data_IF_316122897316
#
_entry.id   IF_316122897316
#
_cell.length_a   1.000
_cell.length_b   1.000
_cell.length_c   1.000
_cell.angle_alpha   90.00
_cell.angle_beta   90.00
_cell.angle_gamma   90.00
#
_symmetry.space_group_name_H-M   'P 1'
#
loop_
_entity.id
_entity.type
_entity.pdbx_description
1 polymer ?
#
# COMPACT_ATOMS: atom_id res chain seq x y z
N UNK A 1 -12.14 -22.38 -1.64
CA UNK A 1 -12.35 -21.29 -0.95
C UNK A 1 -11.62 -20.69 0.24
N UNK A 2 -10.89 -19.44 -0.29
CA UNK A 2 -10.17 -19.06 0.74
C UNK A 2 -10.70 -18.51 1.83
N UNK A 3 -10.06 -18.62 2.50
CA UNK A 3 -10.18 -17.74 4.18
C UNK A 3 -9.29 -17.28 4.85
N UNK A 4 -9.32 -16.51 5.73
CA UNK A 4 -8.36 -16.11 7.05
C UNK A 4 -8.90 -15.97 8.38
N UNK A 5 -8.48 -15.99 9.04
CA UNK A 5 -8.69 -16.40 10.46
C UNK A 5 -7.94 -15.40 11.36
N UNK A 6 -8.61 -14.44 11.70
CA UNK A 6 -8.39 -13.01 12.89
C UNK A 6 -8.37 -13.76 14.10
N UNK A 7 -7.39 -13.69 14.56
CA UNK A 7 -7.26 -14.55 16.30
C UNK A 7 -8.16 -13.15 16.95
N UNK A 8 -9.18 -13.96 18.16
CA UNK A 8 -9.55 -13.01 19.33
C UNK A 8 -8.89 -12.71 20.07
N UNK A 9 -9.10 -11.53 20.38
CA UNK A 9 -8.07 -10.96 21.37
C UNK A 9 -8.59 -11.44 22.97
N UNK A 10 -7.25 -12.13 23.48
CA UNK A 10 -7.13 -12.75 24.43
C UNK A 10 -7.45 -14.22 24.64
N UNK A 11 -7.62 -14.82 23.78
CA UNK A 11 -8.12 -15.77 23.59
C UNK A 11 -7.64 -17.06 22.67
N UNK A 12 -7.55 -18.50 22.75
CA UNK A 12 -7.65 -18.89 21.49
C UNK A 12 -8.32 -19.27 20.32
N UNK A 13 -9.50 -18.75 20.41
CA UNK A 13 -10.67 -18.53 19.17
C UNK A 13 -10.17 -17.96 17.92
N UNK A 14 -10.75 -17.83 17.14
CA UNK A 14 -10.35 -17.27 15.68
C UNK A 14 -11.98 -17.33 14.93
N UNK A 15 -12.11 -15.88 14.35
CA UNK A 15 -13.04 -15.27 13.26
C UNK A 15 -12.61 -15.99 12.22
N UNK A 16 -13.17 -16.97 11.70
CA UNK A 16 -13.09 -17.42 9.76
C UNK A 16 -13.77 -15.86 9.44
N UNK A 17 -12.80 -15.66 8.05
CA UNK A 17 -13.67 -14.60 7.21
C UNK A 17 -13.34 -15.11 5.76
N UNK A 18 -14.57 -15.44 5.13
CA UNK A 18 -14.34 -15.76 3.79
C UNK A 18 -14.15 -14.72 2.75
N UNK A 19 -13.18 -14.77 2.01
CA UNK A 19 -12.61 -14.03 1.16
C UNK A 19 -13.76 -13.92 -0.21
N UNK A 20 -14.50 -14.66 -0.53
CA UNK A 20 -15.38 -14.98 -1.63
C UNK A 20 -16.35 -13.77 -1.15
N UNK A 21 -16.87 -13.88 0.29
CA UNK A 21 -17.87 -13.15 0.67
C UNK A 21 -17.77 -11.81 1.37
N UNK A 22 -16.99 -11.62 1.16
CA UNK A 22 -16.62 -9.81 1.88
C UNK A 22 -17.79 -8.93 1.99
N UNK A 23 -17.71 -8.23 3.43
CA UNK A 23 -18.98 -7.33 3.22
C UNK A 23 -19.35 -6.25 2.11
N UNK A 24 -20.16 -5.52 2.17
CA UNK A 24 -20.58 -4.74 0.96
C UNK A 24 -19.98 -3.13 1.70
N UNK A 25 -19.90 -3.04 2.94
CA UNK A 25 -19.77 -1.98 4.16
C UNK A 25 -17.89 -2.70 4.16
N UNK A 26 -17.43 -2.15 4.35
CA UNK A 26 -15.53 -2.07 5.12
C UNK A 26 -15.90 -1.84 6.74
N UNK A 27 -16.78 -1.08 6.97
CA UNK A 27 -17.04 -0.73 8.28
C UNK A 27 -17.01 -2.33 9.30
N UNK A 28 -17.88 -2.83 8.77
CA UNK A 28 -18.35 -4.47 8.86
C UNK A 28 -16.90 -5.05 9.52
N UNK A 29 -15.86 -5.12 8.29
CA UNK A 29 -14.81 -6.03 8.23
C UNK A 29 -13.63 -4.96 9.52
N UNK A 30 -13.84 -3.74 9.18
CA UNK A 30 -13.33 -2.91 9.86
C UNK A 30 -12.92 -3.01 11.80
N UNK A 31 -14.49 -3.38 11.88
CA UNK A 31 -15.09 -2.80 13.45
C UNK A 31 -14.36 -4.84 14.34
N UNK A 32 -14.25 -5.42 13.28
CA UNK A 32 -13.94 -6.70 14.04
C UNK A 32 -12.31 -7.05 13.70
N UNK A 33 -11.67 -5.79 12.83
CA UNK A 33 -10.03 -6.11 12.65
C UNK A 33 -9.30 -5.17 14.16
N UNK A 34 -10.39 -3.76 14.44
CA UNK A 34 -10.08 -2.90 15.17
C UNK A 34 -9.88 -3.96 16.68
N UNK A 35 -11.47 -4.39 16.72
CA UNK A 35 -12.10 -4.82 18.33
C UNK A 35 -11.03 -6.11 18.50
N UNK A 36 -10.61 -6.59 17.77
CA UNK A 36 -9.83 -7.94 18.09
C UNK A 36 -8.29 -7.74 17.71
N UNK A 37 -8.10 -6.16 17.58
CA UNK A 37 -6.32 -6.16 17.63
C UNK A 37 -5.80 -6.83 16.34
N UNK A 38 -6.25 -6.84 15.14
CA UNK A 38 -5.83 -8.00 14.27
C UNK A 38 -4.52 -7.48 13.77
N UNK A 39 -3.62 -8.19 13.63
CA UNK A 39 -2.46 -8.06 12.64
C UNK A 39 -2.64 -7.44 11.56
N UNK A 40 -1.67 -6.52 11.24
CA UNK A 40 -1.89 -5.58 10.02
C UNK A 40 -1.46 -6.19 8.76
N UNK A 41 -0.87 -7.61 8.41
CA UNK A 41 -1.08 -8.67 7.69
C UNK A 41 -2.28 -9.03 7.52
N UNK A 42 -3.37 -9.02 8.12
CA UNK A 42 -4.26 -9.74 7.60
C UNK A 42 -5.66 -8.15 7.27
N UNK A 43 -5.37 -6.79 7.39
CA UNK A 43 -5.54 -5.73 7.36
C UNK A 43 -5.30 -5.93 5.60
N UNK A 44 -4.07 -6.38 5.11
CA UNK A 44 -3.51 -6.03 4.06
C UNK A 44 -4.47 -7.29 3.07
N UNK A 45 -4.40 -8.18 3.54
CA UNK A 45 -4.83 -9.43 2.56
C UNK A 45 -6.47 -9.27 2.19
N UNK A 46 -7.18 -8.76 3.35
CA UNK A 46 -8.68 -8.12 3.29
C UNK A 46 -8.64 -6.77 1.90
N UNK A 47 -7.52 -5.77 2.41
CA UNK A 47 -7.63 -4.65 1.42
C UNK A 47 -7.39 -5.31 -0.26
N UNK A 48 -6.84 -6.14 -0.55
CA UNK A 48 -5.87 -6.84 -1.36
C UNK A 48 -7.07 -7.46 -2.09
N UNK A 49 -8.00 -8.00 -1.29
CA UNK A 49 -9.53 -9.02 -2.00
C UNK A 49 -10.48 -8.28 -2.05
N UNK A 50 -10.76 -6.72 -1.80
CA UNK A 50 -11.78 -6.15 -2.05
C UNK A 50 -10.87 -5.51 -2.99
N UNK A 51 -9.73 -5.19 -3.76
CA UNK A 51 -9.39 -4.44 -4.54
C UNK A 51 -9.37 -5.78 -5.90
N UNK A 52 -8.99 -7.03 -5.75
CA UNK A 52 -9.47 -8.10 -6.96
C UNK A 52 -10.87 -7.80 -7.11
N UNK A 53 -12.00 -7.57 -6.18
CA UNK A 53 -13.27 -7.60 -7.02
C UNK A 53 -13.66 -6.49 -7.30
N UNK A 54 -12.61 -5.44 -7.63
CA UNK A 54 -12.98 -4.32 -8.08
C UNK A 54 -13.82 -3.19 -6.85
N UNK A 55 -13.69 -3.20 -5.39
CA UNK A 55 -14.35 -2.54 -4.89
C UNK A 55 -13.27 -1.55 -4.39
N UNK A 56 -12.92 -0.48 -4.98
CA UNK A 56 -11.64 0.25 -5.30
C UNK A 56 -12.10 1.16 -3.57
N UNK A 57 -13.46 1.72 -3.23
CA UNK A 57 -13.45 2.58 -1.77
C UNK A 57 -13.17 1.50 -0.59
N UNK A 58 -13.57 0.48 -0.38
CA UNK A 58 -12.96 -0.92 0.44
C UNK A 58 -11.79 -1.19 0.47
N UNK A 59 -11.10 -0.90 -0.12
CA UNK A 59 -9.92 -1.38 -0.65
C UNK A 59 -9.14 0.26 0.23
N UNK A 60 -9.63 1.52 -0.16
CA UNK A 60 -8.82 2.53 0.12
C UNK A 60 -9.20 2.83 1.73
N UNK A 61 -10.18 2.76 2.22
CA UNK A 61 -11.05 2.64 3.63
C UNK A 61 -10.23 2.35 4.32
N UNK A 62 -9.95 0.55 4.05
CA UNK A 62 -9.25 -0.31 5.22
C UNK A 62 -7.61 0.60 5.58
N UNK A 63 -7.07 0.63 3.65
CA UNK A 63 -5.72 1.18 4.29
C UNK A 63 -5.39 2.32 4.87
N UNK A 64 -6.70 3.65 4.74
CA UNK A 64 -6.45 4.60 5.28
C UNK A 64 -6.94 4.31 6.78
N UNK A 65 -7.69 3.96 7.49
CA UNK A 65 -7.93 3.21 8.42
C UNK A 65 -6.52 2.45 9.29
N UNK A 66 -5.95 1.65 8.51
CA UNK A 66 -4.93 1.02 9.00
C UNK A 66 -3.73 1.89 8.63
N UNK A 67 -3.52 3.37 8.67
CA UNK A 67 -2.30 3.39 8.43
C UNK A 67 -3.02 5.07 9.67
N UNK A 68 -4.21 5.12 10.25
CA UNK A 68 -4.58 6.02 10.71
C UNK A 68 -3.56 6.65 12.17
N UNK A 69 -3.63 7.38 12.99
CA UNK A 69 -2.93 7.91 14.01
C UNK A 69 -2.99 6.94 15.39
N UNK A 70 -4.03 5.90 15.32
CA UNK A 70 -4.40 5.09 16.75
C UNK A 70 -3.93 3.68 16.05
N UNK A 71 -3.71 3.34 14.81
CA UNK A 71 -2.85 2.02 13.92
C UNK A 71 -1.83 2.34 14.28
N UNK A 72 -1.26 3.88 14.14
CA UNK A 72 0.54 3.88 14.35
C UNK A 72 0.87 4.24 15.36
N UNK A 73 0.19 4.17 16.95
CA UNK A 73 0.38 4.46 18.04
C UNK A 73 0.71 3.10 18.48
N UNK A 74 -0.32 2.33 17.82
CA UNK A 74 -0.87 0.52 18.47
C UNK A 74 0.07 -0.38 18.11
N UNK A 75 0.56 -0.09 16.88
CA UNK A 75 1.65 -0.84 16.25
C UNK A 75 2.86 -0.39 16.04
N UNK A 76 3.38 0.07 16.98
CA UNK A 76 4.87 1.57 16.65
C UNK A 76 5.51 0.39 16.14
N UNK A 77 5.97 -0.59 16.79
CA UNK A 77 6.92 -1.62 16.68
C UNK A 77 6.89 -2.57 15.42
N UNK A 78 5.82 -2.15 14.45
CA UNK A 78 5.66 -3.26 13.61
C UNK A 78 6.08 -1.90 12.11
N UNK A 79 6.90 -2.22 11.40
CA UNK A 79 7.83 -1.21 10.20
C UNK A 79 7.14 -2.04 9.29
N UNK A 80 7.27 -3.51 8.83
CA UNK A 80 6.87 -3.96 7.39
C UNK A 80 5.22 -3.44 6.73
N UNK A 81 4.84 -3.75 7.74
CA UNK A 81 3.05 -3.58 7.33
C UNK A 81 2.69 -2.54 7.79
N UNK A 82 3.01 -1.53 8.48
CA UNK A 82 2.97 -0.43 8.05
C UNK A 82 3.22 0.22 7.08
N UNK A 83 4.64 0.14 6.36
CA UNK A 83 5.27 0.64 5.06
C UNK A 83 4.32 -0.20 4.09
N UNK A 84 4.37 -1.23 4.15
CA UNK A 84 3.23 -1.80 2.91
C UNK A 84 1.86 -1.05 2.52
N UNK A 85 1.12 -0.75 3.44
CA UNK A 85 0.00 -0.38 3.74
C UNK A 85 -0.07 1.27 3.49
N UNK A 86 1.00 2.56 3.56
CA UNK A 86 1.58 3.23 3.24
C UNK A 86 2.04 3.06 1.33
N UNK A 87 2.56 2.47 1.18
CA UNK A 87 2.98 2.56 -0.37
C UNK A 87 1.85 1.48 -0.80
N UNK A 88 1.34 0.63 -0.78
CA UNK A 88 -0.50 0.66 -1.57
C UNK A 88 -1.06 1.81 -1.37
N UNK A 89 -1.38 2.69 -1.00
CA UNK A 89 -2.06 3.82 -1.04
C UNK A 89 -1.24 4.49 -1.68
N UNK A 90 0.36 5.01 -1.51
CA UNK A 90 0.94 5.23 -2.51
C UNK A 90 0.68 4.83 -3.82
N UNK A 91 1.14 4.17 -4.30
CA UNK A 91 0.67 3.27 -5.20
C UNK A 91 -1.04 3.73 -6.02
N UNK A 92 -2.09 3.27 -5.26
CA UNK A 92 -2.86 3.56 -5.70
C UNK A 92 -3.64 4.79 -6.10
N UNK A 93 -3.22 5.59 -5.18
CA UNK A 93 -3.33 7.53 -5.39
C UNK A 93 -2.36 7.70 -7.20
N UNK A 94 -0.85 6.60 -7.16
CA UNK A 94 -0.59 6.92 -8.67
C UNK A 94 -1.13 6.36 -9.26
N UNK A 95 -2.29 5.37 -9.00
CA UNK A 95 -2.77 5.04 -10.18
C UNK A 95 -4.03 5.44 -10.68
N UNK A 96 -4.85 6.23 -10.00
CA UNK A 96 -5.60 7.01 -9.97
C UNK A 96 -5.12 8.39 -10.63
N UNK A 97 -4.15 8.92 -10.24
CA UNK A 97 -3.14 10.44 -10.77
C UNK A 97 -3.31 10.28 -12.05
N UNK A 98 -3.15 8.69 -12.76
CA UNK A 98 -2.80 8.59 -14.33
C UNK A 98 -3.91 8.47 -14.76
N UNK A 99 -5.18 7.91 -14.38
CA UNK A 99 -6.35 7.92 -15.44
C UNK A 99 -7.38 9.39 -15.13
N UNK A 100 -6.80 10.28 -14.35
CA UNK A 100 -7.76 11.53 -14.31
C UNK A 100 -6.56 12.27 -14.76
N UNK A 101 -7.59 13.67 -15.08
CA UNK A 101 -7.06 15.18 -15.64
C UNK A 101 -6.90 15.87 -14.44
N UNK A 102 -6.36 17.20 -15.01
CA UNK A 102 -5.95 18.48 -14.14
C UNK A 102 -7.40 18.85 -13.71
N UNK A 103 -7.43 19.25 -12.12
CA UNK A 103 -6.26 19.17 -11.21
C UNK A 103 -6.44 17.99 -10.42
N UNK A 104 -7.81 17.03 -10.66
CA UNK A 104 -7.91 16.02 -9.79
C UNK A 104 -6.04 15.08 -10.06
N UNK A 105 -5.76 14.86 -10.95
CA UNK A 105 -4.46 14.23 -11.39
C UNK A 105 -3.21 14.49 -10.10
N UNK A 106 -3.43 15.94 -10.03
CA UNK A 106 -2.33 16.47 -9.17
C UNK A 106 -2.12 16.07 -7.70
N UNK A 107 -3.55 16.39 -7.23
CA UNK A 107 -4.28 15.92 -5.83
C UNK A 107 -4.13 14.67 -5.79
N UNK A 108 -4.19 13.86 -6.88
CA UNK A 108 -3.17 12.22 -6.45
C UNK A 108 -2.66 11.69 -6.39
N UNK A 109 -1.40 13.08 -7.10
CA UNK A 109 -0.55 12.89 -7.16
C UNK A 109 0.50 13.30 -5.78
N UNK A 110 0.08 14.03 -5.12
CA UNK A 110 0.40 14.54 -3.85
C UNK A 110 0.14 13.63 -2.80
N UNK A 111 -1.33 13.22 -2.94
CA UNK A 111 -1.69 12.56 -1.85
C UNK A 111 -0.20 11.37 -2.15
N UNK A 112 0.10 10.65 -3.13
CA UNK A 112 0.95 9.36 -2.87
C UNK A 112 2.24 9.51 -2.75
N UNK A 113 2.96 11.36 -3.07
CA UNK A 113 4.04 11.58 -2.33
C UNK A 113 4.07 11.51 -0.74
N UNK A 114 2.68 12.46 -0.35
CA UNK A 114 2.85 11.85 1.41
C UNK A 114 2.75 10.63 1.67
N UNK A 115 2.43 9.66 0.63
CA UNK A 115 2.15 8.29 1.79
C UNK A 115 3.43 7.56 1.79
N UNK A 116 4.53 7.67 0.40
CA UNK A 116 5.68 8.04 0.28
C UNK A 116 6.48 8.14 1.46
N UNK A 117 6.08 9.51 2.09
CA UNK A 117 6.99 9.97 3.01
C UNK A 117 6.63 9.63 3.81
N UNK A 118 5.36 9.36 4.47
CA UNK A 118 5.38 8.73 5.71
C UNK A 118 5.95 7.41 5.60
N UNK A 119 5.85 6.42 4.51
CA UNK A 119 6.70 5.13 4.52
C UNK A 119 8.21 5.04 4.71
N UNK A 120 9.29 6.38 4.20
CA UNK A 120 10.10 6.77 4.55
C UNK A 120 10.45 7.22 5.83
N UNK A 121 9.44 7.64 6.82
CA UNK A 121 9.88 8.25 7.75
C UNK A 121 9.77 6.81 9.11
N UNK A 122 9.24 5.91 8.04
CA UNK A 122 9.18 4.60 9.22
C UNK A 122 10.65 3.99 8.96
N UNK A 123 10.96 3.86 8.17
CA UNK A 123 12.58 3.36 7.22
C UNK A 123 12.88 3.89 6.16
N UNK A 124 13.96 4.69 5.91
CA UNK A 124 14.45 5.39 4.05
C UNK A 124 15.03 3.90 3.61
N UNK A 125 14.92 3.30 4.04
CA UNK A 125 16.01 2.20 3.65
C UNK A 125 15.38 1.09 3.03
N UNK A 126 13.80 1.34 2.98
CA UNK A 126 12.75 0.15 3.08
C UNK A 126 12.90 0.23 1.22
N UNK A 127 13.33 -0.77 0.23
CA UNK A 127 13.38 -0.73 -1.22
C UNK A 127 12.12 -0.89 -1.63
N UNK A 128 10.93 -1.06 -1.21
CA UNK A 128 9.72 -1.30 -1.88
C UNK A 128 9.17 0.34 -1.87
N UNK A 129 9.60 1.42 -0.70
CA UNK A 129 9.12 2.56 -1.19
C UNK A 129 9.78 3.71 -2.17
N UNK A 130 10.99 3.07 -2.48
CA UNK A 130 11.65 3.73 -3.45
C UNK A 130 11.41 3.44 -4.69
N UNK A 131 10.83 2.10 -4.67
CA UNK A 131 10.20 1.80 -6.20
C UNK A 131 9.01 2.15 -6.49
N UNK A 132 7.96 2.44 -5.06
CA UNK A 132 7.10 3.39 -5.73
C UNK A 132 7.46 4.41 -6.24
N UNK A 133 8.18 5.29 -5.14
CA UNK A 133 8.59 6.52 -5.56
C UNK A 133 8.79 6.68 -7.03
N UNK A 134 9.93 5.77 -7.82
CA UNK A 134 10.10 5.63 -9.22
C UNK A 134 8.97 5.43 -9.54
N UNK A 135 7.91 5.24 -9.61
CA UNK A 135 6.84 4.46 -10.33
C UNK A 135 5.72 5.88 -10.11
N UNK A 136 5.76 6.46 -9.59
CA UNK A 136 4.68 8.07 -9.14
C UNK A 136 5.85 8.98 -10.20
N UNK A 137 6.98 8.85 -10.51
CA UNK A 137 7.91 9.80 -10.87
C UNK A 137 7.50 9.49 -12.71
N UNK A 138 7.89 7.92 -12.88
CA UNK A 138 7.36 7.96 -14.35
C UNK A 138 6.36 8.07 -14.80
N UNK A 139 4.64 8.24 -13.96
CA UNK A 139 3.22 8.79 -13.93
C UNK A 139 3.45 10.21 -13.80
N UNK A 140 4.14 11.04 -13.25
CA UNK A 140 4.82 12.53 -13.90
C UNK A 140 4.98 12.95 -14.93
N UNK A 141 5.99 11.97 -15.79
CA UNK A 141 6.95 12.28 -16.67
C UNK A 141 8.71 12.78 -16.65
N UNK A 142 8.50 12.60 -14.86
CA UNK A 142 9.83 12.67 -14.33
C UNK A 142 10.80 11.67 -14.48
N UNK A 143 11.72 11.36 -16.09
CA UNK A 143 11.96 10.27 -16.22
C UNK A 143 13.24 10.14 -15.11
N UNK A 144 14.01 11.37 -15.32
CA UNK A 144 15.51 11.29 -14.69
C UNK A 144 15.06 10.73 -12.91
N UNK A 145 14.35 11.44 -12.33
CA UNK A 145 13.92 11.22 -10.83
C UNK A 145 13.25 9.98 -10.58
N UNK A 146 12.54 9.04 -11.44
CA UNK A 146 12.77 8.07 -11.67
C UNK A 146 13.56 7.08 -11.58
N UNK A 147 14.53 7.09 -12.42
CA UNK A 147 15.69 6.43 -13.05
C UNK A 147 16.52 6.36 -11.71
N UNK A 148 17.01 7.69 -11.12
CA UNK A 148 17.90 7.89 -9.52
C UNK A 148 16.95 7.12 -8.68
N UNK A 149 15.31 7.14 -8.43
CA UNK A 149 14.85 6.04 -7.71
C UNK A 149 15.31 5.00 -7.63
N UNK A 150 14.95 4.25 -9.01
CA UNK A 150 15.34 2.81 -8.94
C UNK A 150 16.91 2.46 -9.08
N UNK A 151 17.37 3.35 -9.16
CA UNK A 151 19.53 3.40 -9.00
C UNK A 151 19.51 2.98 -7.66
N UNK A 152 18.62 3.58 -6.54
CA UNK A 152 18.73 3.33 -5.50
C UNK A 152 18.69 2.13 -4.70
N UNK A 153 17.70 1.33 -5.16
CA UNK A 153 17.38 -0.08 -4.69
C UNK A 153 18.00 -0.69 -5.52
N UNK A 154 18.98 -0.53 -6.68
CA UNK A 154 19.87 -1.60 -7.45
C UNK A 154 20.99 -1.59 -7.21
N UNK A 155 21.55 -0.49 -6.24
CA UNK A 155 22.60 -0.36 -5.78
C UNK A 155 22.96 -1.04 -4.46
N UNK A 156 21.88 -1.46 -3.72
CA UNK A 156 21.56 -2.01 -2.61
C UNK A 156 21.44 -3.79 -2.99
N UNK A 157 20.78 -3.95 -4.10
CA UNK A 157 20.53 -5.70 -4.66
C UNK A 157 20.28 -5.39 -5.94
N UNK A 158 20.68 -5.41 -6.96
CA UNK A 158 21.03 -5.61 -8.29
C UNK A 158 20.42 -6.57 -8.85
N UNK A 159 20.16 -7.57 -8.42
CA UNK A 159 18.63 -8.61 -8.60
C UNK A 159 17.38 -8.23 -8.47
N UNK A 160 17.33 -6.99 -7.96
CA UNK A 160 15.52 -6.28 -7.64
C UNK A 160 14.89 -6.58 -8.59
N UNK A 161 13.70 -7.37 -8.89
CA UNK A 161 13.21 -7.72 -10.24
C UNK A 161 12.43 -6.34 -10.32
N UNK A 162 11.73 -6.06 -9.20
CA UNK A 162 10.78 -4.60 -9.40
C UNK A 162 11.19 -3.45 -9.79
N UNK A 163 12.64 -3.24 -9.35
CA UNK A 163 13.67 -1.52 -9.88
C UNK A 163 14.00 -1.98 -11.45
N UNK A 164 14.51 -3.14 -11.40
CA UNK A 164 15.03 -3.83 -13.06
C UNK A 164 13.80 -3.42 -13.84
N UNK A 165 12.80 -3.99 -13.58
CA UNK A 165 11.64 -3.39 -14.80
C UNK A 165 11.19 -2.12 -14.65
N UNK A 166 11.43 -1.45 -13.51
CA UNK A 166 11.05 0.23 -13.57
C UNK A 166 12.35 0.81 -14.83
N UNK A 167 13.27 0.43 -14.79
CA UNK A 167 14.89 0.85 -14.94
C UNK A 167 14.50 0.47 -17.25
N UNK A 168 14.09 -1.17 -17.35
CA UNK A 168 13.73 -1.06 -18.74
C UNK A 168 12.40 -0.37 -18.89
N UNK A 169 11.61 0.03 -18.34
CA UNK A 169 10.25 1.08 -18.50
C UNK A 169 10.80 2.02 -18.95
N UNK A 170 11.85 2.89 -18.81
CA UNK A 170 12.39 4.11 -18.65
C UNK A 170 12.96 4.24 -20.27
N UNK A 171 14.07 3.25 -20.18
CA UNK A 171 13.92 2.68 -21.85
C UNK A 171 13.52 2.59 -23.17
N UNK A 172 11.93 2.18 -22.59
CA UNK A 172 11.06 2.31 -23.75
C UNK A 172 10.18 3.86 -23.75
N UNK A 173 10.36 4.86 -23.23
CA UNK A 173 9.21 5.41 -22.70
C UNK A 173 10.36 6.62 -23.54
N UNK A 174 11.85 6.77 -23.16
CA UNK A 174 12.99 7.70 -23.71
C UNK A 174 12.73 7.52 -25.25
#
# INVERSE_FOLDING_TARGET
>A
MASVYIPVQGTEEEVRVALDHLPADASDILDILKAEQAPLHLWLIIAREYFKQGKLEQFRQILEEGSGPEIDDYYADVKYERIAILNALGAFHTFLGKAEKAPQKEVHFKDATQYYNRASRIDETEPSTWIGRGQLCVAKGELQMASDSFKIVLDEDGDNFPALLGQCRLLFIS
#
